data_IF_931185551993
#
_entry.id   IF_931185551993
#
_cell.length_a   1.000
_cell.length_b   1.000
_cell.length_c   1.000
_cell.angle_alpha   90.00
_cell.angle_beta   90.00
_cell.angle_gamma   90.00
#
_symmetry.space_group_name_H-M   'P 1'
#
loop_
_entity.id
_entity.type
_entity.pdbx_description
1 polymer ?
#
# COMPACT_ATOMS: atom_id res chain seq x y z
N UNK A 1 4.11 -12.96 8.35
CA UNK A 1 5.65 -13.07 8.91
C UNK A 1 5.64 -12.23 9.61
N UNK A 2 6.27 -12.78 10.53
CA UNK A 2 6.92 -11.70 11.71
C UNK A 2 8.35 -11.48 11.39
N UNK A 3 8.42 -10.33 11.32
CA UNK A 3 9.85 -9.31 11.51
C UNK A 3 10.12 -9.62 12.85
N UNK A 4 11.55 -10.54 12.61
CA UNK A 4 12.17 -10.53 13.97
C UNK A 4 12.91 -9.56 13.63
N UNK A 5 13.16 -8.43 14.20
CA UNK A 5 14.47 -7.92 14.58
C UNK A 5 14.88 -8.35 16.24
N UNK A 6 16.39 -8.48 16.27
CA UNK A 6 16.24 -9.19 17.64
C UNK A 6 15.99 -8.59 19.01
N UNK A 7 15.35 -7.73 19.01
CA UNK A 7 14.87 -6.48 20.16
C UNK A 7 12.97 -6.47 20.45
N UNK A 8 12.66 -6.85 19.77
CA UNK A 8 11.31 -6.64 20.17
C UNK A 8 10.34 -7.77 19.00
N UNK A 9 9.24 -8.63 19.70
CA UNK A 9 8.66 -9.46 19.27
C UNK A 9 7.13 -8.70 18.78
N UNK A 10 6.66 -8.07 17.96
CA UNK A 10 5.82 -7.04 18.05
C UNK A 10 4.91 -8.20 17.50
N UNK A 11 3.42 -8.13 18.23
CA UNK A 11 2.19 -9.13 17.86
C UNK A 11 1.32 -8.25 16.52
N UNK A 12 0.39 -9.14 15.71
CA UNK A 12 -0.41 -8.17 15.34
C UNK A 12 -1.05 -7.09 15.75
N UNK A 13 -1.63 -7.06 17.09
CA UNK A 13 -2.37 -6.06 17.84
C UNK A 13 -1.59 -4.76 17.80
N UNK A 14 0.00 -5.41 18.50
CA UNK A 14 1.71 -3.84 18.14
C UNK A 14 1.34 -3.51 17.10
N UNK A 15 1.46 -4.14 16.16
CA UNK A 15 1.39 -3.70 14.43
C UNK A 15 0.59 -2.76 14.16
N UNK A 16 -0.99 -3.00 14.29
CA UNK A 16 -1.82 -2.02 13.97
C UNK A 16 -2.37 -1.33 14.98
N UNK A 17 -1.93 -1.03 15.91
CA UNK A 17 -1.76 -0.10 17.09
C UNK A 17 -0.62 1.11 16.78
N UNK A 18 0.08 0.57 16.23
CA UNK A 18 1.51 1.30 15.75
C UNK A 18 1.30 2.16 14.91
N UNK A 19 0.83 1.60 13.80
CA UNK A 19 0.41 1.94 12.42
C UNK A 19 -0.66 3.51 12.91
N UNK A 20 -2.08 3.08 13.13
CA UNK A 20 -3.33 3.96 13.56
C UNK A 20 -2.32 4.96 14.56
N UNK A 21 -1.37 5.09 15.65
CA UNK A 21 -1.06 5.96 16.50
C UNK A 21 0.00 7.21 16.08
N UNK A 22 0.72 6.31 14.59
CA UNK A 22 1.63 7.18 13.85
C UNK A 22 0.93 8.10 12.68
N UNK A 23 -0.33 7.58 12.34
CA UNK A 23 -1.09 8.28 11.09
C UNK A 23 -2.16 9.74 12.60
N UNK A 24 -2.31 9.27 13.11
CA UNK A 24 -2.70 9.68 14.10
C UNK A 24 -1.75 10.86 14.74
N UNK A 25 -0.66 10.59 15.22
CA UNK A 25 0.28 11.66 15.21
C UNK A 25 0.65 12.89 14.16
N UNK A 26 0.35 11.96 13.12
CA UNK A 26 0.07 13.02 11.69
C UNK A 26 -0.68 14.24 11.12
N UNK A 27 -1.54 13.78 11.81
CA UNK A 27 -3.41 14.84 12.17
C UNK A 27 -4.00 13.73 11.14
N UNK A 28 -4.49 12.67 10.95
CA UNK A 28 -5.35 11.62 10.46
C UNK A 28 -6.13 11.75 11.25
N UNK A 29 -7.73 11.45 10.73
CA UNK A 29 -8.90 10.28 11.89
C UNK A 29 -8.87 8.71 11.85
N UNK A 30 -8.93 8.23 12.69
CA UNK A 30 -8.72 6.77 13.07
C UNK A 30 -10.45 6.66 12.84
N UNK A 31 -10.27 5.17 11.80
CA UNK A 31 -11.97 5.49 10.97
C UNK A 31 -11.64 3.94 11.27
N UNK A 32 -13.03 3.32 12.08
CA UNK A 32 -13.11 1.69 12.04
C UNK A 32 -13.37 1.18 10.54
N UNK A 33 -12.81 0.03 10.41
CA UNK A 33 -13.32 -0.56 9.92
C UNK A 33 -14.65 -0.56 8.96
N UNK A 34 -14.98 -0.95 7.76
CA UNK A 34 -16.26 -0.84 7.35
C UNK A 34 -16.48 -2.45 7.70
N UNK A 35 -18.24 -3.12 7.15
CA UNK A 35 -18.36 -4.17 6.95
C UNK A 35 -17.60 -5.00 5.89
N UNK A 36 -17.49 -6.08 5.57
CA UNK A 36 -17.25 -7.31 4.99
C UNK A 36 -18.36 -6.96 3.73
N UNK A 37 -19.31 -7.25 4.01
CA UNK A 37 -20.01 -6.96 3.15
C UNK A 37 -20.46 -5.47 2.61
N UNK A 38 -20.65 -5.05 1.20
CA UNK A 38 -20.75 -3.67 1.51
C UNK A 38 -21.83 -3.47 1.31
N UNK A 39 -22.66 -2.04 2.23
CA UNK A 39 -24.00 -2.29 2.32
C UNK A 39 -25.04 -1.16 0.67
N UNK A 40 -24.25 -0.83 0.28
CA UNK A 40 -23.98 0.39 -0.66
C UNK A 40 -23.57 0.44 -2.01
N UNK A 41 -22.89 -0.85 -2.38
CA UNK A 41 -21.76 -0.44 -3.66
C UNK A 41 -22.39 -2.09 -4.27
N UNK A 42 -23.57 -1.87 -5.10
CA UNK A 42 -24.07 -3.01 -5.67
C UNK A 42 -22.52 -4.02 -6.59
N UNK A 43 -21.60 -2.90 -7.25
CA UNK A 43 -20.98 -3.74 -7.95
C UNK A 43 -19.90 -4.93 -6.99
N UNK A 44 -20.11 -4.61 -5.72
CA UNK A 44 -18.83 -5.34 -5.12
C UNK A 44 -19.51 -6.37 -4.22
N UNK A 45 -18.75 -7.86 -4.60
CA UNK A 45 -19.71 -8.47 -3.30
C UNK A 45 -18.96 -9.25 -1.80
N UNK A 46 -17.95 -8.19 -1.93
CA UNK A 46 -16.96 -8.02 -0.49
C UNK A 46 -16.67 -6.16 -0.63
N UNK A 47 -15.66 -6.04 0.32
CA UNK A 47 -14.82 -5.40 0.57
C UNK A 47 -13.24 -5.85 0.55
N UNK A 48 -13.07 -5.81 -0.94
CA UNK A 48 -12.15 -5.90 -1.13
C UNK A 48 -11.04 -4.64 -0.61
N UNK A 49 -10.68 -3.81 -0.32
CA UNK A 49 -9.68 -2.84 -0.03
C UNK A 49 -10.00 -2.11 0.75
N UNK A 50 -9.20 -1.20 1.65
CA UNK A 50 -9.41 -0.19 2.64
C UNK A 50 -9.65 1.20 1.71
N UNK A 51 -9.94 0.91 0.55
CA UNK A 51 -10.17 2.52 0.00
C UNK A 51 -12.16 2.12 -0.52
N UNK A 52 -12.58 1.35 -0.40
CA UNK A 52 -14.19 1.05 -1.17
C UNK A 52 -15.18 1.98 0.31
N UNK A 53 -14.62 2.13 1.30
CA UNK A 53 -15.43 2.82 2.27
C UNK A 53 -15.28 4.59 2.11
N UNK A 54 -14.27 4.46 1.14
CA UNK A 54 -13.68 6.40 1.07
C UNK A 54 -14.34 6.65 -0.30
N UNK A 55 -14.86 5.24 -1.34
CA UNK A 55 -15.44 5.38 -2.58
C UNK A 55 -15.68 7.09 -3.22
N UNK A 56 -16.69 7.17 -2.41
CA UNK A 56 -17.53 8.34 -3.21
C UNK A 56 -17.16 9.78 -2.42
N UNK A 57 -15.96 9.83 -0.96
CA UNK A 57 -15.37 11.14 -0.95
C UNK A 57 -14.15 11.45 -2.48
N UNK A 58 -14.04 10.07 -2.67
CA UNK A 58 -12.50 10.04 -3.64
C UNK A 58 -13.67 11.02 -5.12
N UNK A 59 -14.99 10.47 -5.34
CA UNK A 59 -15.56 10.93 -6.59
C UNK A 59 -16.19 11.83 -6.43
N UNK A 60 -16.05 12.50 -4.98
CA UNK A 60 -16.32 14.05 -4.43
C UNK A 60 -17.91 14.18 -3.97
N UNK A 61 -18.77 12.75 -4.08
CA UNK A 61 -19.86 13.05 -3.57
C UNK A 61 -20.42 12.66 -2.66
N UNK A 62 -19.76 12.49 -1.44
CA UNK A 62 -19.65 12.46 -0.43
C UNK A 62 -18.37 13.12 0.21
N UNK A 63 -19.16 14.03 1.38
CA UNK A 63 -17.78 14.76 2.24
C UNK A 63 -18.37 14.19 4.02
N UNK A 64 -16.65 14.22 4.25
CA UNK A 64 -16.77 13.92 5.40
C UNK A 64 -15.87 15.24 6.24
N UNK A 65 -16.36 15.01 8.00
CA UNK A 65 -15.49 16.05 8.55
C UNK A 65 -14.40 16.52 8.54
N UNK A 66 -13.58 15.28 8.07
CA UNK A 66 -11.81 14.72 8.19
C UNK A 66 -11.17 14.61 6.88
N UNK A 67 -10.39 15.88 6.71
CA UNK A 67 -9.23 15.31 4.91
C UNK A 67 -8.35 14.15 5.27
N UNK A 68 -7.90 13.89 6.73
CA UNK A 68 -7.03 12.63 6.54
C UNK A 68 -7.70 11.52 7.20
N UNK A 69 -7.86 10.42 6.68
CA UNK A 69 -7.99 9.58 7.68
C UNK A 69 -6.67 8.15 7.83
N UNK A 70 -7.14 7.24 8.81
CA UNK A 70 -6.15 5.94 8.78
C UNK A 70 -7.29 4.62 9.35
N UNK A 71 -7.15 3.62 8.85
CA UNK A 71 -7.86 2.53 8.77
C UNK A 71 -7.33 1.17 9.18
N UNK A 72 -7.81 0.18 10.08
CA UNK A 72 -6.89 -1.17 9.60
C UNK A 72 -8.43 -1.41 9.20
N UNK A 73 -8.50 -1.98 7.93
CA UNK A 73 -9.51 -2.16 7.33
C UNK A 73 -9.72 -4.05 6.96
N UNK A 74 -10.57 -4.55 7.43
CA UNK A 74 -11.02 -5.86 7.19
C UNK A 74 -11.03 -5.84 5.68
N UNK A 75 -10.54 -7.10 4.52
CA UNK A 75 -11.22 -6.96 3.24
C UNK A 75 -11.33 -8.83 3.23
N UNK A 76 -11.73 -9.09 1.99
CA UNK A 76 -11.98 -10.18 1.70
C UNK A 76 -11.98 -10.37 -0.18
N UNK A 77 -10.57 -10.96 -0.32
CA UNK A 77 -10.40 -11.88 -1.88
C UNK A 77 -10.83 -13.07 -2.27
N UNK A 78 -12.32 -13.37 -2.78
CA UNK A 78 -12.87 -14.36 -2.15
C UNK A 78 -14.04 -14.46 -3.94
N UNK A 79 -13.65 -13.16 -4.95
CA UNK A 79 -14.36 -13.81 -5.83
C UNK A 79 -14.64 -12.29 -6.49
N UNK A 80 -15.35 -12.20 -7.40
CA UNK A 80 -15.34 -10.54 -8.43
C UNK A 80 -14.07 -10.23 -9.21
N UNK A 81 -14.11 -8.83 -9.11
CA UNK A 81 -13.11 -8.00 -9.90
C UNK A 81 -11.55 -8.78 -9.29
N UNK A 82 -11.37 -8.24 -7.54
CA UNK A 82 -9.85 -8.90 -7.18
C UNK A 82 -10.03 -10.34 -6.46
N UNK A 83 -10.07 -11.02 -6.99
CA UNK A 83 -9.89 -12.76 -6.83
C UNK A 83 -8.69 -13.11 -6.92
N UNK A 84 -8.44 -13.08 -5.20
CA UNK A 84 -7.28 -13.88 -5.22
C UNK A 84 -7.07 -15.66 -5.08
N UNK A 85 -8.32 -16.27 -5.09
CA UNK A 85 -8.86 -17.79 -5.28
C UNK A 85 -7.65 -18.47 -5.53
N UNK A 86 -7.47 -18.28 -7.10
CA UNK A 86 -6.16 -19.21 -7.66
C UNK A 86 -5.06 -19.33 -6.89
N UNK A 87 -5.07 -18.41 -6.22
CA UNK A 87 -3.47 -18.40 -5.25
C UNK A 87 -3.39 -18.57 -4.30
N UNK A 88 -4.70 -18.80 -3.55
CA UNK A 88 -5.01 -18.86 -1.51
C UNK A 88 -3.80 -20.36 -1.62
N UNK A 89 -3.56 -20.44 -1.23
CA UNK A 89 -2.77 -22.33 -0.89
C UNK A 89 -1.54 -22.22 -1.41
N UNK A 90 -1.24 -21.89 -2.52
CA UNK A 90 -0.27 -21.87 -3.56
C UNK A 90 0.90 -20.77 -3.36
N UNK A 91 0.41 -19.68 -2.83
CA UNK A 91 1.48 -18.32 -2.49
C UNK A 91 1.83 -18.69 -0.84
N UNK A 92 2.89 -17.73 -0.41
CA UNK A 92 2.90 -17.65 0.86
C UNK A 92 2.24 -16.11 1.40
N UNK A 93 1.31 -15.53 0.36
CA UNK A 93 0.97 -14.52 0.67
C UNK A 93 -0.17 -13.87 0.15
N UNK A 94 -1.00 -14.89 -0.48
CA UNK A 94 -2.52 -14.29 -0.52
C UNK A 94 -3.30 -14.96 0.25
N UNK A 95 -3.92 -14.74 0.59
CA UNK A 95 -5.11 -15.21 1.98
C UNK A 95 -6.57 -14.61 1.07
N UNK A 96 -7.53 -15.04 1.04
CA UNK A 96 -8.83 -14.79 1.60
C UNK A 96 -9.44 -13.93 1.91
N UNK A 97 -8.84 -14.41 3.14
CA UNK A 97 -9.10 -12.76 4.36
C UNK A 97 -7.98 -11.85 4.72
N UNK A 98 -7.94 -10.87 4.89
CA UNK A 98 -6.62 -9.76 5.17
C UNK A 98 -7.32 -8.45 6.10
N UNK A 99 -6.20 -8.21 6.65
CA UNK A 99 -6.67 -6.74 7.00
C UNK A 99 -5.38 -5.94 6.12
N UNK A 100 -5.95 -4.67 5.73
CA UNK A 100 -5.13 -3.21 4.85
C UNK A 100 -5.16 -2.28 5.91
N UNK A 101 -4.13 -1.83 6.08
CA UNK A 101 -3.36 -0.78 6.93
C UNK A 101 -3.29 0.46 5.79
N UNK A 102 -4.00 1.41 5.95
CA UNK A 102 -4.57 2.75 5.24
C UNK A 102 -4.47 4.07 5.82
N UNK A 103 -3.34 4.62 5.26
CA UNK A 103 -3.74 6.27 4.95
C UNK A 103 -4.21 7.17 4.06
N UNK A 104 -4.74 7.66 4.42
CA UNK A 104 -6.22 8.60 3.31
C UNK A 104 -5.94 9.93 2.97
N UNK A 105 -5.71 10.48 1.96
CA UNK A 105 -5.68 12.12 1.83
C UNK A 105 -6.43 12.34 0.65
N UNK A 106 -7.86 12.77 1.13
CA UNK A 106 -8.85 14.06 0.71
C UNK A 106 -8.43 15.27 0.00
N UNK A 107 -7.68 15.30 -1.06
CA UNK A 107 -7.09 17.03 -1.22
C UNK A 107 -6.32 17.69 0.08
N UNK A 108 -5.76 17.25 0.82
CA UNK A 108 -4.94 17.74 1.80
C UNK A 108 -3.37 17.81 1.49
N UNK A 109 -2.80 16.36 1.26
CA UNK A 109 -1.66 16.20 1.24
C UNK A 109 -1.33 14.89 0.35
N UNK A 110 -0.25 15.21 -0.54
CA UNK A 110 0.47 14.13 -1.83
C UNK A 110 1.58 13.30 -1.74
N UNK A 111 2.25 13.26 -2.59
CA UNK A 111 3.56 12.10 -2.72
C UNK A 111 4.64 12.91 -1.74
N UNK A 112 5.06 14.28 -1.42
CA UNK A 112 5.71 14.07 -0.32
C UNK A 112 6.03 14.01 0.59
N UNK A 113 4.60 14.13 1.13
CA UNK A 113 4.55 13.76 2.70
C UNK A 113 4.07 12.28 3.06
N UNK A 114 3.45 11.70 1.94
CA UNK A 114 2.95 10.43 1.98
C UNK A 114 4.21 9.30 1.59
N UNK A 115 5.04 10.00 1.07
CA UNK A 115 6.31 9.18 1.03
C UNK A 115 7.26 9.25 2.01
N UNK A 116 7.77 10.56 2.99
CA UNK A 116 7.90 10.72 3.71
C UNK A 116 7.47 10.06 4.91
N UNK A 117 6.30 10.16 4.86
CA UNK A 117 5.82 9.63 5.95
C UNK A 117 5.28 7.64 6.03
N UNK A 118 5.94 7.06 5.14
CA UNK A 118 6.01 5.85 4.59
C UNK A 118 7.46 5.23 4.93
N UNK A 119 8.75 6.19 4.79
CA UNK A 119 9.66 6.14 4.66
C UNK A 119 10.23 5.77 6.49
N UNK A 120 9.44 7.28 6.59
CA UNK A 120 10.00 7.42 8.35
C UNK A 120 8.86 6.39 9.15
N UNK A 121 7.78 5.88 9.11
CA UNK A 121 7.54 4.78 9.51
C UNK A 121 7.62 3.12 9.77
N UNK A 122 8.33 2.95 8.25
CA UNK A 122 9.11 1.66 7.74
C UNK A 122 10.52 1.85 8.53
N UNK A 123 11.69 2.79 8.67
CA UNK A 123 12.41 2.80 8.78
C UNK A 123 12.77 3.31 10.78
N UNK A 124 12.00 4.24 11.12
CA UNK A 124 12.24 4.62 12.39
C UNK A 124 11.10 3.97 13.25
N UNK A 125 10.06 3.86 12.71
CA UNK A 125 9.28 3.43 13.89
C UNK A 125 8.75 1.48 13.61
N UNK A 126 9.31 1.21 12.49
CA UNK A 126 9.31 -0.35 12.92
C UNK A 126 10.58 -0.74 12.60
N UNK A 127 11.67 0.03 12.28
CA UNK A 127 13.19 -0.23 12.45
C UNK A 127 13.36 -1.49 11.47
N UNK A 128 12.97 -1.17 10.32
CA UNK A 128 13.45 -1.93 9.26
C UNK A 128 14.94 -1.41 8.52
N UNK A 129 15.55 -2.24 8.36
CA UNK A 129 16.56 -1.80 8.13
C UNK A 129 16.86 -0.86 6.70
N UNK A 130 17.02 0.39 6.09
CA UNK A 130 17.33 1.17 5.02
C UNK A 130 17.77 0.41 3.72
N UNK A 131 18.96 -0.33 4.05
CA UNK A 131 19.82 -1.00 3.14
C UNK A 131 19.00 -2.43 2.55
N UNK A 132 17.54 -2.57 3.24
CA UNK A 132 17.05 -3.41 2.70
C UNK A 132 15.67 -3.07 1.94
N UNK A 133 15.47 -1.44 1.40
CA UNK A 133 14.42 -1.14 1.54
C UNK A 133 14.79 -0.45 -0.16
N UNK A 134 13.86 -0.84 -1.31
CA UNK A 134 13.75 -0.59 -2.93
C UNK A 134 12.73 0.25 -2.66
N UNK A 135 12.33 1.02 -3.94
CA UNK A 135 11.68 1.70 -4.41
C UNK A 135 11.02 1.64 -5.47
N UNK A 136 9.68 1.44 -6.09
CA UNK A 136 9.12 1.35 -7.12
C UNK A 136 8.43 2.79 -7.62
N UNK A 137 8.39 3.34 -9.00
CA UNK A 137 8.01 4.29 -9.40
C UNK A 137 7.25 4.12 -10.65
N UNK A 138 6.31 4.63 -11.27
CA UNK A 138 5.90 4.76 -12.77
C UNK A 138 6.74 5.39 -13.18
N UNK A 139 7.24 5.66 -14.76
CA UNK A 139 8.48 5.66 -15.70
C UNK A 139 8.22 7.36 -15.58
N UNK A 140 6.99 7.70 -15.90
CA UNK A 140 6.91 8.91 -15.98
C UNK A 140 6.80 9.93 -14.89
N UNK A 141 7.09 9.57 -13.28
CA UNK A 141 6.29 10.02 -12.13
C UNK A 141 7.75 10.60 -11.23
N UNK A 142 8.57 11.73 -12.29
CA UNK A 142 9.88 12.38 -11.86
C UNK A 142 9.82 13.04 -10.51
N UNK A 143 8.40 13.84 -10.39
CA UNK A 143 7.74 13.88 -9.02
C UNK A 143 8.11 12.97 -7.83
N UNK A 144 8.00 11.80 -7.96
CA UNK A 144 7.73 10.28 -6.81
C UNK A 144 9.65 10.34 -6.79
N UNK A 145 10.29 9.75 -7.69
CA UNK A 145 11.66 9.80 -8.26
C UNK A 145 12.61 10.79 -7.53
N UNK A 146 12.74 11.83 -7.75
CA UNK A 146 12.80 12.97 -6.91
C UNK A 146 12.86 13.01 -5.10
N UNK A 147 11.64 12.96 -4.96
CA UNK A 147 11.38 12.61 -3.59
C UNK A 147 12.30 11.71 -3.00
N UNK A 148 11.94 10.68 -3.68
CA UNK A 148 13.16 9.25 -3.25
C UNK A 148 14.50 9.60 -3.32
N UNK A 149 14.80 10.20 -4.40
CA UNK A 149 16.47 10.39 -4.50
C UNK A 149 17.17 11.02 -3.74
N UNK A 150 16.05 12.21 -3.82
CA UNK A 150 16.92 13.82 -3.50
C UNK A 150 16.46 14.11 -2.11
N UNK A 151 15.07 14.02 -2.15
CA UNK A 151 14.46 14.04 -0.14
C UNK A 151 14.80 13.27 -0.04
N UNK A 152 14.83 11.90 0.37
CA UNK A 152 14.68 10.80 1.04
C UNK A 152 15.83 10.24 1.18
N UNK A 153 16.78 10.27 0.34
CA UNK A 153 17.88 10.17 0.15
C UNK A 153 18.37 8.44 -0.01
N UNK A 154 17.36 7.72 -1.03
CA UNK A 154 17.68 6.66 -1.28
C UNK A 154 18.03 6.35 -2.04
N UNK A 155 19.51 5.76 -2.35
CA UNK A 155 20.26 5.51 -3.33
C UNK A 155 19.34 5.10 -4.82
N UNK A 156 20.03 6.36 -5.86
CA UNK A 156 19.06 6.06 -7.28
C UNK A 156 19.08 4.35 -8.05
N UNK A 157 20.34 3.69 -8.04
CA UNK A 157 19.85 2.33 -7.84
C UNK A 157 19.24 1.25 -7.31
N UNK A 158 18.67 2.12 -6.32
CA UNK A 158 17.14 1.28 -5.46
C UNK A 158 15.97 1.64 -5.61
N UNK A 159 16.01 2.95 -6.45
CA UNK A 159 15.03 2.99 -6.80
C UNK A 159 14.34 3.04 -8.66
N UNK A 160 13.63 2.12 -8.66
CA UNK A 160 13.48 1.42 -10.20
C UNK A 160 12.27 2.35 -10.85
N UNK A 161 12.07 2.87 -11.70
CA UNK A 161 11.46 3.05 -12.87
C UNK A 161 10.57 2.09 -13.57
N UNK A 162 9.01 1.59 -13.26
CA UNK A 162 8.61 0.68 -14.28
C UNK A 162 7.47 1.46 -14.95
N UNK A 163 7.25 0.84 -16.35
CA UNK A 163 6.89 1.36 -17.40
C UNK A 163 5.53 0.26 -16.98
N UNK A 164 4.70 0.94 -18.55
CA UNK A 164 3.98 -0.40 -18.82
C UNK A 164 4.06 -1.56 -19.45
N UNK A 165 4.06 -2.34 -18.16
CA UNK A 165 4.65 -3.65 -18.62
C UNK A 165 3.40 -5.25 -18.84
N UNK A 166 2.18 -4.43 -18.83
CA UNK A 166 1.05 -5.22 -18.93
C UNK A 166 0.63 -5.01 -20.50
N UNK A 167 1.34 -5.01 -21.32
CA UNK A 167 0.77 -5.34 -22.57
C UNK A 167 -0.22 -3.83 -22.95
N UNK A 168 -1.05 -2.71 -22.55
CA UNK A 168 -1.35 -1.53 -22.84
C UNK A 168 -1.03 -0.56 -21.92
N UNK A 169 -1.19 0.57 -22.54
CA UNK A 169 -1.08 1.97 -22.01
C UNK A 169 -1.56 2.12 -20.74
N UNK A 170 -0.74 2.71 -19.50
CA UNK A 170 -1.20 2.73 -17.94
C UNK A 170 -1.41 1.25 -17.33
N UNK A 171 -1.45 -0.08 -18.07
CA UNK A 171 -1.14 -0.99 -17.79
C UNK A 171 0.27 -1.58 -17.11
N UNK A 172 0.41 -1.41 -15.91
CA UNK A 172 1.43 -1.32 -15.04
C UNK A 172 1.31 -1.64 -13.60
N UNK A 173 2.29 -2.20 -12.73
CA UNK A 173 2.48 -2.67 -11.71
C UNK A 173 2.52 -0.95 -11.01
N UNK A 174 2.63 0.10 -11.62
CA UNK A 174 3.40 1.53 -10.94
C UNK A 174 1.95 2.19 -11.47
N UNK A 175 1.17 1.89 -11.75
CA UNK A 175 -0.47 2.21 -11.92
C UNK A 175 -1.61 2.17 -11.76
N UNK A 176 -1.99 2.43 -10.08
CA UNK A 176 -2.90 1.76 -10.08
C UNK A 176 -4.40 2.16 -10.83
N UNK A 177 -5.19 1.60 -10.93
CA UNK A 177 -6.59 1.75 -11.34
C UNK A 177 -7.76 1.45 -10.36
N UNK A 178 -8.61 2.11 -10.01
CA UNK A 178 -10.22 1.32 -9.45
C UNK A 178 -10.88 0.38 -10.08
N UNK A 179 -11.14 0.82 -11.08
CA UNK A 179 -12.02 0.52 -12.08
C UNK A 179 -11.95 0.45 -13.99
N UNK A 180 -12.72 0.61 -14.57
CA UNK A 180 -12.85 0.64 -16.00
C UNK A 180 -12.89 2.22 -15.68
N UNK A 181 -13.46 3.28 -15.53
CA UNK A 181 -13.72 4.19 -14.84
C UNK A 181 -13.35 4.41 -13.03
N UNK A 182 -13.04 6.08 -13.27
CA UNK A 182 -13.09 6.36 -12.02
C UNK A 182 -11.52 6.44 -11.79
N UNK A 183 -10.87 6.91 -10.44
CA UNK A 183 -9.87 7.21 -10.03
C UNK A 183 -8.88 6.19 -10.00
N UNK A 184 -7.71 6.79 -10.83
CA UNK A 184 -6.11 5.99 -11.45
C UNK A 184 -5.25 7.40 -11.37
N UNK A 185 -4.41 6.73 -11.40
CA UNK A 185 -2.63 7.57 -11.20
C UNK A 185 -1.51 6.68 -10.87
N UNK A 186 -0.28 7.01 -11.04
CA UNK A 186 1.00 6.48 -10.90
C UNK A 186 1.01 6.56 -9.60
N UNK A 187 2.18 5.36 -8.76
CA UNK A 187 1.67 5.06 -7.40
C UNK A 187 3.28 4.50 -7.22
N UNK A 188 3.63 4.40 -6.56
CA UNK A 188 5.07 4.35 -5.47
C UNK A 188 5.17 3.34 -4.90
N UNK A 189 5.84 2.07 -4.68
CA UNK A 189 5.63 0.83 -3.90
C UNK A 189 7.43 0.63 -3.44
N UNK A 190 7.66 0.25 -2.09
CA UNK A 190 8.35 0.03 -1.20
C UNK A 190 8.67 -1.34 -0.87
N UNK A 191 9.93 -2.10 -1.40
CA UNK A 191 10.05 -3.92 -1.58
C UNK A 191 11.09 -3.62 -0.51
N UNK A 192 11.13 -4.78 0.36
CA UNK A 192 11.77 -5.50 1.35
C UNK A 192 12.67 -6.81 0.87
N UNK A 193 13.86 -6.34 0.72
CA UNK A 193 15.14 -7.54 0.00
C UNK A 193 15.42 -8.50 1.05
N UNK A 194 14.58 -9.61 1.08
CA UNK A 194 15.00 -11.23 1.65
C UNK A 194 16.58 -11.90 1.47
N UNK A 195 16.88 -11.57 0.29
CA UNK A 195 18.15 -11.65 0.10
C UNK A 195 17.94 -12.75 -0.89
N UNK A 196 19.09 -13.14 -1.32
CA UNK A 196 19.06 -14.28 -2.61
C UNK A 196 19.01 -15.53 -1.78
N UNK A 197 18.87 -15.80 -0.75
CA UNK A 197 18.42 -17.20 0.01
C UNK A 197 17.10 -17.49 -0.17
N UNK A 198 16.27 -16.70 -0.48
CA UNK A 198 14.84 -16.69 -0.49
C UNK A 198 14.53 -16.64 -2.00
N UNK A 199 15.12 -16.04 -2.69
CA UNK A 199 14.84 -16.00 -4.12
C UNK A 199 15.26 -17.13 -4.53
N UNK A 200 13.79 -17.53 -5.06
CA UNK A 200 13.20 -18.64 -6.03
C UNK A 200 14.24 -18.20 -7.69
N UNK A 201 14.97 -18.86 -7.56
CA UNK A 201 16.03 -18.92 -9.13
C UNK A 201 15.18 -18.99 -10.49
N UNK A 202 15.41 -17.52 -10.62
CA UNK A 202 14.96 -16.71 -11.85
C UNK A 202 14.08 -16.01 -12.39
N UNK A 203 13.24 -15.47 -11.05
CA UNK A 203 12.07 -14.44 -11.10
C UNK A 203 12.46 -12.70 -10.21
N UNK A 204 11.64 -12.09 -10.61
CA UNK A 204 12.05 -10.26 -10.28
C UNK A 204 11.48 -10.57 -8.91
N UNK A 205 10.86 -11.91 -8.21
CA UNK A 205 10.06 -11.96 -7.02
C UNK A 205 10.49 -11.83 -5.62
N UNK A 206 11.92 -11.97 -5.86
CA UNK A 206 12.64 -11.46 -4.08
C UNK A 206 12.17 -10.82 -3.34
N UNK A 207 11.54 -9.39 -3.46
CA UNK A 207 10.99 -8.38 -3.06
C UNK A 207 9.62 -8.44 -2.66
N UNK A 208 9.42 -8.85 -1.08
CA UNK A 208 7.93 -8.70 -0.68
C UNK A 208 7.70 -7.18 -0.77
N UNK A 209 6.80 -6.94 -1.12
CA UNK A 209 5.82 -5.50 -1.75
C UNK A 209 5.35 -5.46 -0.59
N UNK A 210 5.81 -4.48 0.32
CA UNK A 210 5.58 -3.06 1.67
C UNK A 210 4.63 -2.10 0.55
N UNK A 211 3.42 -2.69 0.01
CA UNK A 211 2.39 -2.11 -0.63
C UNK A 211 2.00 -0.95 0.66
N UNK A 212 2.50 0.35 0.38
CA UNK A 212 2.12 1.46 0.70
C UNK A 212 1.28 2.55 -0.44
N UNK A 213 0.23 2.55 -0.85
CA UNK A 213 -0.35 3.58 -2.00
C UNK A 213 -0.27 4.58 -1.95
N UNK A 214 0.61 5.65 -2.85
CA UNK A 214 0.19 7.03 -2.46
C UNK A 214 -0.47 7.26 -3.44
#
# INVERSE_FOLDING_TARGET
MLFRSEEVEEGLADIRKTFLDFFASKGHTVVASSPLVPGNDPTLMFTNSGMVQFKDVFLGTDKRSYVRAASVQACLRAGGKHNDLENVGYTARHHTFFEMLGNWSFGDYFKRDSLKWAWELLTQVYKLPADKLWATVYIDDDEAYDIWTKEIGLPAERVVRIGDNKGAKYASDNFWMMADTGPCGPCSEIFYDHGPEVAEIGRASCRERVSLNV
#
